data_IF_172767505765
#
_entry.id   IF_172767505765
#
_cell.length_a   1.000
_cell.length_b   1.000
_cell.length_c   1.000
_cell.angle_alpha   90.00
_cell.angle_beta   90.00
_cell.angle_gamma   90.00
#
_symmetry.space_group_name_H-M   'P 1'
#
loop_
_entity.id
_entity.type
_entity.pdbx_description
1 polymer ?
#
# COMPACT_ATOMS: atom_id res chain seq x y z
N UNK A 1 10.14 -26.90 -1.64
CA UNK A 1 8.70 -26.90 -1.81
C UNK A 1 8.08 -25.98 -3.06
N UNK A 2 6.98 -26.71 -3.73
CA UNK A 2 6.91 -26.04 -5.04
C UNK A 2 5.68 -25.15 -5.02
N UNK A 3 5.80 -24.03 -5.00
CA UNK A 3 4.37 -23.04 -5.07
C UNK A 3 4.22 -22.32 -6.19
N UNK A 4 2.57 -22.51 -6.31
CA UNK A 4 2.17 -21.67 -7.93
C UNK A 4 1.01 -20.42 -6.62
N UNK A 5 1.38 -19.34 -7.37
CA UNK A 5 0.72 -18.14 -6.84
C UNK A 5 -0.66 -18.25 -8.03
N UNK A 6 -1.68 -18.00 -7.93
CA UNK A 6 -2.57 -18.03 -9.32
C UNK A 6 -2.90 -15.98 -8.98
N UNK A 7 -2.44 -15.50 -10.19
CA UNK A 7 -2.74 -14.39 -10.54
C UNK A 7 -1.42 -13.35 -10.29
N UNK A 8 -1.39 -12.81 -11.75
CA UNK A 8 -0.36 -11.54 -12.10
C UNK A 8 -0.79 -10.04 -11.83
N UNK A 9 -1.65 -9.64 -10.93
CA UNK A 9 -1.67 -8.03 -10.43
C UNK A 9 -1.02 -7.90 -9.13
N UNK A 10 -1.39 -6.93 -8.56
CA UNK A 10 -0.24 -6.52 -7.54
C UNK A 10 -0.20 -7.22 -6.66
N UNK A 11 -1.08 -7.77 -5.92
CA UNK A 11 -0.94 -9.11 -5.00
C UNK A 11 -0.57 -10.53 -4.95
N UNK A 12 -0.94 -10.57 -6.39
CA UNK A 12 -0.25 -12.14 -6.45
C UNK A 12 1.12 -11.57 -6.77
N UNK A 13 1.66 -10.51 -7.66
CA UNK A 13 3.01 -10.64 -7.88
C UNK A 13 3.73 -9.89 -6.90
N UNK A 14 3.31 -8.90 -5.75
CA UNK A 14 4.24 -8.52 -4.23
C UNK A 14 4.28 -10.25 -3.59
N UNK A 15 3.42 -10.50 -3.04
CA UNK A 15 3.15 -12.09 -2.64
C UNK A 15 4.16 -12.76 -3.56
N UNK A 16 4.24 -12.96 -4.48
CA UNK A 16 5.47 -14.31 -5.04
C UNK A 16 6.76 -13.51 -4.77
N UNK A 17 7.06 -12.41 -4.72
CA UNK A 17 8.26 -11.54 -4.52
C UNK A 17 8.41 -11.45 -3.09
N UNK A 18 7.59 -11.45 -2.12
CA UNK A 18 7.83 -11.84 -0.94
C UNK A 18 8.46 -12.79 -0.32
N UNK A 19 7.38 -13.87 -0.85
CA UNK A 19 7.67 -15.13 -0.27
C UNK A 19 9.22 -15.22 -1.00
N UNK A 20 9.88 -15.08 -2.41
CA UNK A 20 10.97 -15.67 -2.50
C UNK A 20 12.24 -15.30 -1.85
N UNK A 21 12.31 -13.92 -1.81
CA UNK A 21 12.77 -13.00 -0.87
C UNK A 21 13.14 -13.42 0.59
N UNK A 22 12.08 -13.97 1.31
CA UNK A 22 12.22 -14.28 2.16
C UNK A 22 12.42 -15.67 2.94
N UNK A 23 12.27 -16.44 1.63
CA UNK A 23 12.24 -17.97 2.20
C UNK A 23 13.62 -18.58 1.03
N UNK A 24 14.24 -17.81 0.03
CA UNK A 24 14.46 -18.67 -0.92
C UNK A 24 16.16 -19.31 -0.10
N UNK A 25 16.76 -18.71 0.40
CA UNK A 25 17.90 -18.75 0.99
C UNK A 25 17.79 -19.79 2.27
N UNK A 26 16.57 -20.08 2.69
CA UNK A 26 16.29 -21.07 3.93
C UNK A 26 15.88 -22.34 3.43
N UNK A 27 15.14 -22.40 1.90
CA UNK A 27 14.30 -23.61 2.02
C UNK A 27 15.05 -24.11 0.20
N UNK A 28 15.56 -25.15 0.12
CA UNK A 28 16.38 -25.46 -1.25
C UNK A 28 15.97 -26.98 -0.92
N UNK A 29 15.08 -26.98 -2.57
CA UNK A 29 14.70 -26.06 -3.53
C UNK A 29 13.45 -25.68 -3.72
N UNK A 30 13.54 -24.16 -3.52
CA UNK A 30 12.16 -23.93 -3.77
C UNK A 30 11.62 -23.00 -4.81
N UNK A 31 10.49 -23.58 -5.57
CA UNK A 31 9.86 -23.94 -6.72
C UNK A 31 9.21 -22.33 -6.58
N UNK A 32 9.13 -21.70 -7.28
CA UNK A 32 8.25 -20.58 -7.20
C UNK A 32 7.46 -20.27 -9.50
N UNK A 33 6.21 -20.82 -9.24
CA UNK A 33 5.48 -20.36 -10.72
C UNK A 33 4.38 -19.29 -10.22
N UNK A 34 3.78 -18.15 -11.28
CA UNK A 34 3.18 -17.31 -11.09
C UNK A 34 1.97 -17.87 -12.63
N UNK A 35 0.88 -18.15 -12.68
CA UNK A 35 -0.14 -18.61 -13.31
C UNK A 35 -1.19 -17.29 -13.45
N UNK A 36 -1.42 -17.54 -14.38
CA UNK A 36 -2.46 -16.09 -14.56
C UNK A 36 -3.48 -16.38 -16.08
N UNK A 37 -4.67 -15.71 -16.26
CA UNK A 37 -5.14 -15.74 -17.53
C UNK A 37 -4.85 -14.07 -17.95
N UNK A 38 -4.44 -13.28 -17.17
CA UNK A 38 -4.18 -11.75 -17.99
C UNK A 38 -3.04 -11.18 -17.01
N UNK A 39 -1.96 -10.79 -17.41
CA UNK A 39 -1.20 -10.16 -17.14
C UNK A 39 -0.96 -8.29 -18.05
N UNK A 40 -0.43 -7.91 -16.91
CA UNK A 40 0.16 -6.13 -17.49
C UNK A 40 -0.15 -6.13 -18.86
N UNK A 41 -1.01 -5.12 -19.59
CA UNK A 41 -1.95 -3.92 -19.03
C UNK A 41 -2.69 -4.47 -19.13
N UNK A 42 -3.43 -5.67 -18.82
CA UNK A 42 -5.15 -6.17 -19.04
C UNK A 42 -5.27 -6.78 -17.43
N UNK A 43 -4.80 -6.35 -16.28
CA UNK A 43 -5.12 -6.96 -15.10
C UNK A 43 -6.30 -5.52 -14.50
N UNK A 44 -7.04 -5.66 -13.21
CA UNK A 44 -7.49 -4.78 -12.52
C UNK A 44 -6.55 -3.39 -11.97
N UNK A 45 -5.29 -4.25 -11.54
CA UNK A 45 -3.95 -3.50 -11.10
C UNK A 45 -3.37 -1.76 -12.22
N UNK A 46 -3.32 -2.50 -13.42
CA UNK A 46 -3.33 -1.48 -14.71
C UNK A 46 -4.39 -0.54 -15.05
N UNK A 47 -5.28 -0.55 -14.26
CA UNK A 47 -6.69 0.38 -14.28
C UNK A 47 -6.82 1.37 -13.14
N UNK A 48 -6.54 1.10 -12.27
CA UNK A 48 -6.04 1.21 -10.70
C UNK A 48 -5.77 3.08 -10.71
N UNK A 49 -6.71 4.18 -10.12
CA UNK A 49 -5.71 5.46 -10.23
C UNK A 49 -4.63 5.62 -9.53
N UNK A 50 -4.36 4.91 -8.92
CA UNK A 50 -2.39 4.60 -8.32
C UNK A 50 -2.26 5.67 -7.38
N UNK A 51 -3.72 6.09 -6.57
CA UNK A 51 -2.83 7.05 -5.29
C UNK A 51 -2.84 5.67 -4.15
N UNK A 52 -2.51 5.83 -2.96
CA UNK A 52 -2.43 5.29 -1.92
C UNK A 52 -3.24 6.50 -0.79
N UNK A 53 -4.10 5.53 -0.71
CA UNK A 53 -5.25 6.52 0.38
C UNK A 53 -6.49 5.03 0.55
N UNK A 54 -6.38 5.08 1.91
CA UNK A 54 -7.62 3.69 2.58
C UNK A 54 -8.60 4.57 2.84
N UNK A 55 -9.52 3.76 2.95
CA UNK A 55 -10.78 3.80 3.23
C UNK A 55 -11.02 5.16 4.03
N UNK A 56 -12.00 6.41 4.59
CA UNK A 56 -12.08 6.95 5.38
C UNK A 56 -12.78 6.57 6.87
N UNK A 57 -13.63 5.24 6.66
CA UNK A 57 -14.61 4.51 6.98
C UNK A 57 -12.99 3.40 7.77
N UNK A 58 -13.78 2.95 9.10
CA UNK A 58 -12.83 1.97 10.12
C UNK A 58 -13.14 0.57 8.82
N UNK A 59 -12.39 0.51 8.76
CA UNK A 59 -12.21 -1.07 8.42
C UNK A 59 -12.93 -2.26 9.35
N UNK A 60 -13.23 -3.06 8.71
CA UNK A 60 -14.19 -4.24 9.39
C UNK A 60 -13.15 -5.18 9.84
N UNK A 61 -11.91 -5.01 9.76
CA UNK A 61 -10.81 -6.21 10.30
C UNK A 61 -9.34 -4.95 10.54
N UNK A 62 -8.93 -4.51 11.87
CA UNK A 62 -8.34 -3.71 12.32
C UNK A 62 -7.15 -3.95 11.88
N UNK A 63 -6.80 -5.80 11.24
CA UNK A 63 -5.51 -5.70 10.90
C UNK A 63 -5.14 -5.36 9.65
N UNK A 64 -6.17 -4.77 8.90
CA UNK A 64 -6.36 -3.61 7.48
C UNK A 64 -5.37 -2.38 7.99
N UNK A 65 -5.43 -1.82 9.17
CA UNK A 65 -4.89 -0.51 9.12
C UNK A 65 -3.20 -0.91 9.96
N UNK A 66 -3.17 -1.97 9.78
CA UNK A 66 -1.78 -2.54 10.05
C UNK A 66 -1.18 -2.70 8.66
N UNK A 67 -1.75 -3.28 7.43
CA UNK A 67 -0.93 -3.24 6.37
C UNK A 67 -1.20 -2.29 5.70
N UNK A 68 -2.05 -1.27 5.94
CA UNK A 68 -1.94 -0.11 5.21
C UNK A 68 -0.51 0.59 5.88
N UNK A 69 -0.36 0.63 6.78
CA UNK A 69 0.85 1.10 7.72
C UNK A 69 1.60 0.65 7.11
N UNK A 70 2.15 -0.53 6.81
CA UNK A 70 3.29 -0.95 6.45
C UNK A 70 3.34 -1.38 4.63
N UNK A 71 2.57 -0.86 4.14
CA UNK A 71 2.68 -0.85 2.63
C UNK A 71 2.86 0.63 2.40
N UNK A 72 2.73 1.99 3.36
CA UNK A 72 3.04 3.21 3.41
C UNK A 72 4.85 3.25 3.37
N UNK A 73 4.92 2.65 4.67
CA UNK A 73 6.35 3.00 5.14
C UNK A 73 7.17 2.23 4.10
N UNK A 74 6.66 0.94 3.47
CA UNK A 74 7.37 0.56 2.72
C UNK A 74 7.50 0.94 1.45
N UNK A 75 6.47 1.97 0.82
CA UNK A 75 6.83 2.48 -0.92
C UNK A 75 7.46 3.90 0.09
N UNK A 76 7.18 4.63 1.20
CA UNK A 76 7.99 5.73 1.89
C UNK A 76 9.60 5.44 1.62
N UNK A 77 10.05 4.16 2.00
CA UNK A 77 11.37 4.02 2.26
C UNK A 77 12.16 3.67 0.93
N UNK A 78 10.98 3.81 -0.31
CA UNK A 78 11.85 3.68 -1.77
C UNK A 78 11.85 4.93 -2.40
N UNK A 79 10.99 5.47 -1.89
CA UNK A 79 10.69 6.68 -2.99
C UNK A 79 12.13 7.95 -3.13
N UNK A 80 13.14 7.72 -2.38
CA UNK A 80 14.11 8.66 -2.67
C UNK A 80 15.34 7.38 -3.39
N UNK A 81 14.89 6.23 -3.37
CA UNK A 81 15.75 5.35 -4.24
C UNK A 81 16.10 5.32 -5.54
N UNK A 82 16.89 5.51 -6.67
CA UNK A 82 17.18 5.80 -8.06
C UNK A 82 15.93 4.64 -8.97
N UNK A 83 15.80 4.22 -8.36
CA UNK A 83 14.70 3.27 -9.20
C UNK A 83 13.28 3.69 -8.87
N UNK A 84 12.69 4.37 -8.11
CA UNK A 84 11.47 4.77 -7.68
C UNK A 84 10.64 5.40 -8.67
N UNK A 85 11.37 5.91 -9.68
CA UNK A 85 10.28 6.52 -10.69
C UNK A 85 10.30 5.01 -11.74
N UNK A 86 10.98 3.80 -11.78
CA UNK A 86 11.38 2.59 -12.75
C UNK A 86 9.70 1.82 -11.83
N UNK A 87 9.69 2.22 -10.55
CA UNK A 87 8.67 1.23 -9.98
C UNK A 87 7.81 1.88 -9.39
N UNK A 88 7.02 3.00 -10.70
CA UNK A 88 6.55 3.79 -10.96
C UNK A 88 5.88 4.54 -9.52
N UNK A 89 6.76 5.16 -8.48
CA UNK A 89 6.39 5.38 -7.40
C UNK A 89 6.55 6.97 -7.14
N UNK A 90 5.87 8.08 -6.76
CA UNK A 90 6.41 8.97 -6.44
C UNK A 90 5.48 9.50 -5.23
N UNK A 91 6.21 10.70 -4.25
CA UNK A 91 5.17 11.51 -3.83
C UNK A 91 4.17 12.63 -4.28
N UNK A 92 3.23 12.79 -4.08
CA UNK A 92 2.22 13.51 -4.46
C UNK A 92 1.24 14.26 -3.71
N UNK A 93 1.21 15.59 -3.26
CA UNK A 93 0.31 16.28 -2.69
C UNK A 93 -1.16 16.66 -3.02
N UNK A 94 -1.99 16.38 -2.59
CA UNK A 94 -3.94 16.70 -2.76
C UNK A 94 -4.34 16.67 -1.71
N UNK A 95 -6.00 16.96 -1.96
CA UNK A 95 -6.93 18.14 -0.79
C UNK A 95 -8.12 16.79 -1.39
N UNK A 96 -8.75 16.11 0.12
CA UNK A 96 -10.06 15.47 -0.18
C UNK A 96 -10.90 17.24 0.72
N UNK A 97 -11.91 17.11 -0.14
CA UNK A 97 -12.83 17.96 -0.09
C UNK A 97 -14.42 17.36 0.22
N UNK A 98 -14.88 18.00 1.43
CA UNK A 98 -16.58 17.59 2.20
C UNK A 98 -17.14 18.77 2.17
N UNK A 99 -18.48 18.15 1.75
CA UNK A 99 -19.69 19.41 1.36
C UNK A 99 -19.81 19.85 2.92
N UNK A 100 -19.27 18.84 4.03
CA UNK A 100 -19.96 19.29 5.17
C UNK A 100 -18.70 18.88 6.28
N UNK A 101 -18.78 19.21 7.37
CA UNK A 101 -17.61 19.34 8.01
C UNK A 101 -17.35 17.42 8.91
N UNK A 102 -16.24 17.26 7.94
CA UNK A 102 -15.80 15.76 8.77
C UNK A 102 -15.06 15.56 9.73
N UNK A 103 -15.37 14.99 11.07
CA UNK A 103 -14.71 14.78 12.12
C UNK A 103 -13.07 14.60 11.89
N UNK A 104 -12.43 15.34 12.41
CA UNK A 104 -10.70 14.97 12.67
C UNK A 104 -9.81 14.07 12.61
N UNK A 105 -10.70 13.44 13.39
CA UNK A 105 -10.45 11.75 13.49
C UNK A 105 -10.79 10.79 12.46
N UNK A 106 -11.40 10.62 11.66
CA UNK A 106 -11.49 10.61 10.21
C UNK A 106 -10.81 10.89 9.09
N UNK A 107 -9.90 12.00 8.98
CA UNK A 107 -9.15 12.36 8.29
C UNK A 107 -7.40 11.94 8.75
N UNK A 108 -7.24 10.83 7.82
CA UNK A 108 -5.96 9.73 7.99
C UNK A 108 -4.73 10.32 8.45
N UNK A 109 -4.97 11.39 9.03
CA UNK A 109 -3.22 12.14 9.72
C UNK A 109 -3.37 12.98 11.38
N UNK A 110 -2.88 11.31 12.44
CA UNK A 110 -2.91 12.07 13.05
C UNK A 110 -1.22 12.47 13.33
N UNK A 111 -0.26 13.65 12.48
CA UNK A 111 0.83 13.58 13.23
C UNK A 111 0.93 13.13 14.59
N UNK A 112 1.78 11.99 14.66
CA UNK A 112 2.40 12.04 15.50
C UNK A 112 3.62 12.84 16.86
N UNK A 113 2.50 13.80 17.06
CA UNK A 113 3.26 15.24 18.07
C UNK A 113 2.80 15.24 19.14
N UNK A 114 3.55 15.29 20.45
CA UNK A 114 2.88 15.68 21.89
C UNK A 114 1.83 16.48 21.63
N UNK A 115 0.98 16.75 23.15
CA UNK A 115 -0.17 17.46 22.95
C UNK A 115 0.25 18.75 22.33
N UNK A 116 -0.03 19.41 20.91
CA UNK A 116 -1.36 20.87 21.82
C UNK A 116 -2.39 20.57 20.85
N UNK A 117 -3.38 21.52 21.53
CA UNK A 117 -4.94 21.07 21.20
C UNK A 117 -4.68 22.34 20.31
N UNK A 118 -5.57 22.09 18.91
CA UNK A 118 -5.41 22.32 17.89
C UNK A 118 -6.84 23.36 18.05
N UNK A 119 -7.44 23.48 18.93
CA UNK A 119 -8.75 23.87 19.95
C UNK A 119 -8.75 25.91 19.18
N UNK A 120 -7.47 26.28 18.39
CA UNK A 120 -7.14 27.57 18.78
C UNK A 120 -7.20 28.28 17.36
N UNK A 121 -7.72 27.76 16.45
CA UNK A 121 -8.24 28.14 14.38
C UNK A 121 -9.10 27.37 14.26
N UNK A 122 -10.44 28.58 15.17
CA UNK A 122 -11.86 29.32 14.78
C UNK A 122 -11.60 30.08 15.55
N UNK A 123 -10.93 31.72 15.61
CA UNK A 123 -11.84 32.92 15.21
C UNK A 123 -10.85 33.34 14.32
#
# INVERSE_FOLDING_TARGET
MRVVVIGAGVIGLSTALCIHERYHSVLQPLDMQVYADRFTPLTTTDVAAGFWQPYISDPGNPQEADWNKQTFDYLLSHVHSPNAEKMGLALISGYNLFREAVPLWLVQHKPNSGGEDLSAVAD
#
